data_IF_479297295180
#
_entry.id   IF_479297295180
#
_cell.length_a   1.000
_cell.length_b   1.000
_cell.length_c   1.000
_cell.angle_alpha   90.00
_cell.angle_beta   90.00
_cell.angle_gamma   90.00
#
_symmetry.space_group_name_H-M   'P 1'
#
loop_
_entity.id
_entity.type
_entity.pdbx_description
1 polymer ?
#
# COMPACT_ATOMS: atom_id res chain seq x y z
N UNK A 1 2.13 9.41 -13.26
CA UNK A 1 1.56 9.71 -11.75
C UNK A 1 2.80 10.66 -11.07
N UNK A 2 2.07 11.40 -10.39
CA UNK A 2 2.78 12.69 -10.00
C UNK A 2 3.05 12.25 -8.57
N UNK A 3 2.23 11.36 -7.77
CA UNK A 3 2.79 10.94 -6.45
C UNK A 3 2.89 9.55 -6.33
N UNK A 4 3.54 9.57 -5.59
CA UNK A 4 3.68 7.83 -4.97
C UNK A 4 3.69 7.63 -3.15
N UNK A 5 3.00 7.16 -3.46
CA UNK A 5 2.69 6.68 -1.54
C UNK A 5 3.54 5.00 -1.67
N UNK A 6 4.67 4.90 -1.11
CA UNK A 6 5.64 3.90 -0.84
C UNK A 6 5.54 3.59 0.58
N UNK A 7 4.48 2.51 0.96
CA UNK A 7 4.63 1.36 2.05
C UNK A 7 5.59 0.19 2.32
N UNK A 8 6.56 0.64 2.92
CA UNK A 8 7.65 -0.31 3.48
C UNK A 8 8.09 -1.12 5.03
N UNK A 9 6.64 -0.72 5.80
CA UNK A 9 6.63 -1.09 7.17
C UNK A 9 5.66 -1.90 7.68
N UNK A 10 5.70 -3.02 8.42
CA UNK A 10 5.10 -3.73 9.05
C UNK A 10 3.42 -2.99 9.50
N UNK A 11 2.90 -3.32 9.64
CA UNK A 11 1.21 -2.57 10.18
C UNK A 11 1.49 -2.88 11.73
N UNK A 12 0.64 -1.83 12.26
CA UNK A 12 0.30 -1.99 13.97
C UNK A 12 1.50 -1.92 14.73
N UNK A 13 2.91 -2.34 14.18
CA UNK A 13 4.03 -1.56 15.15
C UNK A 13 4.90 -0.28 15.08
N UNK A 14 3.92 0.33 14.16
CA UNK A 14 4.11 1.93 14.70
C UNK A 14 2.70 2.88 13.89
N UNK A 15 2.87 3.72 13.89
CA UNK A 15 1.54 4.55 13.23
C UNK A 15 1.51 4.54 11.99
N UNK A 16 3.43 4.54 11.34
CA UNK A 16 3.66 4.91 10.16
C UNK A 16 2.57 4.61 8.59
N UNK A 17 2.33 3.48 8.86
CA UNK A 17 1.30 2.63 7.90
C UNK A 17 -0.03 3.27 7.57
N UNK A 18 -0.78 3.41 8.87
CA UNK A 18 -1.61 4.51 9.30
C UNK A 18 -1.87 5.93 8.53
N UNK A 19 -0.79 6.43 8.96
CA UNK A 19 -0.90 7.84 8.79
C UNK A 19 -0.26 8.23 7.22
N UNK A 20 0.46 6.87 6.45
CA UNK A 20 0.52 7.08 4.84
C UNK A 20 -0.55 6.74 4.38
N UNK A 21 -2.16 5.68 4.75
CA UNK A 21 -2.83 5.62 4.52
C UNK A 21 -3.99 6.82 4.49
N UNK A 22 -3.60 7.08 5.57
CA UNK A 22 -4.60 8.68 5.92
C UNK A 22 -4.35 10.38 5.29
N UNK A 23 -2.75 10.04 4.80
CA UNK A 23 -1.92 11.11 3.55
C UNK A 23 -2.30 10.88 2.57
N UNK A 24 -2.47 9.42 1.88
CA UNK A 24 -3.09 8.86 0.47
C UNK A 24 -4.30 9.31 0.28
N UNK A 25 -5.31 9.22 1.46
CA UNK A 25 -6.50 9.66 1.26
C UNK A 25 -6.82 11.09 1.28
N UNK A 26 -5.75 11.48 2.20
CA UNK A 26 -6.58 13.18 2.19
C UNK A 26 -5.69 13.58 1.12
N UNK A 27 -4.87 12.93 0.05
CA UNK A 27 -4.25 13.59 -1.28
C UNK A 27 -5.46 13.62 -2.30
N UNK A 28 -6.16 12.57 -2.15
CA UNK A 28 -7.26 12.37 -3.23
C UNK A 28 -8.19 13.69 -3.16
N UNK A 29 -8.15 14.65 -2.21
CA UNK A 29 -8.63 15.81 -2.39
C UNK A 29 -8.31 16.89 -3.10
N UNK A 30 -6.79 16.74 -3.77
CA UNK A 30 -6.09 17.51 -4.18
C UNK A 30 -5.48 16.95 -5.44
N UNK A 31 -5.65 15.33 -5.97
CA UNK A 31 -4.71 14.90 -6.99
C UNK A 31 -5.94 14.04 -7.47
N UNK A 32 -6.11 14.10 -8.63
CA UNK A 32 -7.05 13.40 -9.55
C UNK A 32 -6.39 12.06 -9.17
N UNK A 33 -7.21 10.82 -9.64
CA UNK A 33 -6.72 9.52 -9.05
C UNK A 33 -5.55 8.55 -10.29
N UNK A 34 -5.83 8.96 -11.46
CA UNK A 34 -4.64 8.72 -12.34
C UNK A 34 -3.32 9.36 -11.95
N UNK A 35 -2.83 10.60 -10.91
CA UNK A 35 -1.67 10.94 -10.21
C UNK A 35 -1.17 10.32 -9.16
N UNK A 36 -1.75 9.89 -8.43
CA UNK A 36 -1.33 8.75 -7.39
C UNK A 36 -1.23 7.56 -7.71
N UNK A 37 -0.17 7.05 -7.12
CA UNK A 37 0.37 5.11 -7.39
C UNK A 37 0.76 5.02 -6.06
N UNK A 38 0.63 4.00 -5.69
CA UNK A 38 0.24 3.32 -4.06
C UNK A 38 1.35 2.02 -4.24
N UNK A 39 2.21 1.97 -3.50
CA UNK A 39 3.62 0.48 -3.63
C UNK A 39 3.50 -0.02 -2.36
N UNK A 40 3.79 -1.23 -2.58
CA UNK A 40 4.24 -2.12 -1.40
C UNK A 40 4.98 -2.76 -1.67
N UNK A 41 6.30 -2.59 -0.56
CA UNK A 41 7.95 -3.32 -0.44
C UNK A 41 7.91 -4.20 0.52
N UNK A 42 8.94 -4.67 0.49
CA UNK A 42 9.27 -5.86 1.71
C UNK A 42 8.58 -5.97 2.52
N UNK A 43 8.73 -5.35 3.60
CA UNK A 43 7.73 -5.66 5.01
C UNK A 43 6.22 -4.44 4.54
N UNK A 44 6.42 -4.11 3.95
CA UNK A 44 5.30 -2.90 3.96
C UNK A 44 3.74 -3.99 3.06
N UNK A 45 4.02 -5.28 2.25
CA UNK A 45 3.34 -6.32 1.85
C UNK A 45 2.66 -6.83 3.04
N UNK A 46 3.27 -6.39 4.07
CA UNK A 46 2.26 -7.18 5.42
C UNK A 46 1.00 -6.13 6.31
N UNK A 47 0.90 -4.90 4.99
CA UNK A 47 -0.11 -4.31 5.13
C UNK A 47 -1.40 -4.78 4.53
N UNK A 48 -0.89 -5.94 3.30
CA UNK A 48 -2.26 -6.01 2.21
C UNK A 48 -2.62 -7.39 3.02
N UNK A 49 -2.24 -8.21 4.01
CA UNK A 49 -2.90 -9.33 4.65
C UNK A 49 -4.57 -9.17 5.05
N UNK A 50 -5.60 -9.79 4.45
CA UNK A 50 -6.67 -9.65 5.07
C UNK A 50 -6.98 -10.50 6.61
N UNK A 51 -8.30 -9.90 7.11
CA UNK A 51 -8.63 -10.73 8.51
C UNK A 51 -7.95 -10.62 9.68
N UNK A 52 -6.82 -8.88 9.64
CA UNK A 52 -5.82 -9.12 10.59
C UNK A 52 -6.88 -8.47 12.13
N UNK A 53 -6.54 -9.15 13.34
CA UNK A 53 -7.26 -8.50 14.39
C UNK A 53 -6.37 -7.72 15.40
N UNK A 54 -6.53 -6.55 14.99
CA UNK A 54 -5.04 -5.66 15.64
C UNK A 54 -6.36 -5.21 17.27
N UNK A 55 -7.82 -5.55 17.57
CA UNK A 55 -7.89 -5.92 18.89
C UNK A 55 -8.04 -6.75 19.83
N UNK A 56 -6.80 -7.31 19.31
CA UNK A 56 -6.01 -8.28 20.64
C UNK A 56 -4.75 -7.39 21.14
N UNK A 57 -4.24 -6.41 20.16
CA UNK A 57 -3.09 -5.81 20.87
C UNK A 57 -3.72 -4.08 20.84
N UNK A 58 -5.26 -3.87 21.50
CA UNK A 58 -5.75 -2.60 21.29
C UNK A 58 -5.31 -1.45 20.67
N UNK A 59 -5.44 -2.08 19.16
CA UNK A 59 -5.94 -1.12 18.06
C UNK A 59 -6.91 -0.68 17.71
N UNK A 60 -7.36 0.02 16.69
CA UNK A 60 -8.15 0.05 15.40
C UNK A 60 -7.66 -0.54 14.40
N UNK A 61 -8.40 -1.63 13.60
CA UNK A 61 -8.26 -2.26 11.97
C UNK A 61 -8.33 -0.50 11.48
N UNK A 62 -7.34 -0.57 11.00
CA UNK A 62 -7.03 0.75 9.97
C UNK A 62 -7.02 -0.14 8.60
N UNK A 63 -6.23 -1.47 8.80
CA UNK A 63 -6.29 -2.51 7.18
C UNK A 63 -7.37 -2.08 6.05
N UNK A 64 -8.63 -2.13 6.39
CA UNK A 64 -10.21 -2.28 6.43
C UNK A 64 -9.85 -1.08 5.56
N UNK A 65 -9.41 -0.21 5.56
CA UNK A 65 -9.50 1.48 5.22
C UNK A 65 -8.40 1.69 3.55
N UNK A 66 -7.66 0.47 3.69
CA UNK A 66 -7.26 0.27 2.46
C UNK A 66 -8.44 -0.15 1.05
N UNK A 67 -9.50 -0.28 1.59
CA UNK A 67 -10.22 -0.86 0.58
C UNK A 67 -11.29 0.48 0.04
N UNK A 68 -11.23 1.56 0.76
CA UNK A 68 -11.40 2.53 -0.11
C UNK A 68 -10.54 3.00 -0.98
N UNK A 69 -9.16 2.61 -1.41
CA UNK A 69 -8.78 2.85 -2.78
C UNK A 69 -9.67 2.27 -3.70
N UNK A 70 -10.65 1.54 -3.79
CA UNK A 70 -11.12 1.00 -4.61
C UNK A 70 -12.63 2.14 -5.05
N UNK A 71 -12.95 2.41 -3.94
CA UNK A 71 -14.13 3.75 -3.83
C UNK A 71 -13.56 5.06 -4.79
N UNK A 72 -12.43 5.41 -4.22
CA UNK A 72 -11.33 6.79 -4.78
C UNK A 72 -11.01 6.19 -6.64
N UNK A 73 -11.27 5.09 -7.05
CA UNK A 73 -10.86 4.20 -8.01
C UNK A 73 -9.60 4.62 -8.05
N UNK A 74 -8.65 4.50 -7.15
CA UNK A 74 -7.28 4.46 -7.43
C UNK A 74 -6.83 3.16 -8.09
N UNK A 75 -6.05 3.45 -9.41
CA UNK A 75 -6.26 1.66 -9.97
C UNK A 75 -4.66 1.37 -10.08
N UNK A 76 -3.61 2.70 -9.91
CA UNK A 76 -2.35 2.73 -9.81
C UNK A 76 -1.98 2.42 -8.69
N UNK A 77 -1.65 0.49 -8.40
CA UNK A 77 -1.52 0.28 -6.96
C UNK A 77 -0.93 -1.49 -7.54
N UNK A 78 0.59 -1.18 -7.02
CA UNK A 78 1.87 -1.87 -7.24
C UNK A 78 2.23 -2.79 -5.99
N UNK A 79 2.96 -4.30 -6.05
CA UNK A 79 3.11 -4.90 -4.88
C UNK A 79 4.42 -5.44 -5.56
N UNK A 80 5.55 -5.39 -4.82
CA UNK A 80 6.71 -6.39 -5.06
C UNK A 80 6.59 -7.38 -4.84
N UNK A 81 6.62 -8.42 -5.80
CA UNK A 81 6.14 -10.00 -5.56
C UNK A 81 7.25 -11.00 -5.15
N UNK A 82 8.54 -10.74 -4.92
CA UNK A 82 9.72 -11.27 -4.04
C UNK A 82 9.53 -10.78 -2.77
N UNK A 83 8.78 -9.61 -2.37
CA UNK A 83 8.74 -9.58 -1.00
C UNK A 83 6.97 -10.25 -0.57
N UNK A 84 6.28 -10.91 -1.30
CA UNK A 84 5.22 -11.21 -1.21
C UNK A 84 5.35 -13.02 -0.93
N UNK A 85 6.84 -13.20 -1.69
CA UNK A 85 6.94 -14.86 -1.82
C UNK A 85 7.98 -15.08 -0.54
N UNK A 86 8.93 -13.85 0.45
CA UNK A 86 9.61 -13.65 1.49
C UNK A 86 9.04 -14.10 2.29
N UNK A 87 7.44 -13.71 2.48
CA UNK A 87 6.31 -13.98 3.69
C UNK A 87 5.14 -14.81 2.96
N UNK A 88 5.59 -15.70 2.35
CA UNK A 88 4.25 -16.67 1.39
C UNK A 88 3.56 -16.22 1.58
N UNK A 89 2.93 -14.76 1.21
CA UNK A 89 1.33 -14.11 0.97
C UNK A 89 0.73 -14.64 -0.80
N UNK A 90 -0.15 -15.08 -0.30
CA UNK A 90 -0.67 -15.60 -2.22
C UNK A 90 -1.44 -14.40 -2.18
N UNK A 91 -2.04 -14.18 -3.36
CA UNK A 91 -2.93 -12.94 -3.80
C UNK A 91 -4.14 -12.77 -3.34
N UNK A 92 -4.54 -13.83 -2.69
CA UNK A 92 -6.19 -14.40 -2.67
C UNK A 92 -6.10 -13.40 -1.03
N UNK A 93 -5.17 -13.51 -0.30
CA UNK A 93 -5.08 -12.93 1.14
C UNK A 93 -5.25 -11.61 1.11
N UNK A 94 -4.58 -11.17 -0.09
CA UNK A 94 -4.57 -9.90 -0.45
C UNK A 94 -6.09 -8.85 -0.11
N UNK A 95 -6.03 -8.07 0.77
CA UNK A 95 -7.37 -6.73 1.09
C UNK A 95 -7.60 -6.15 -0.11
N UNK A 96 -6.82 -6.03 -0.81
CA UNK A 96 -7.05 -5.14 -2.36
C UNK A 96 -6.58 -5.83 -3.69
N UNK A 97 -6.82 -5.43 -4.48
CA UNK A 97 -6.52 -5.92 -6.17
C UNK A 97 -4.99 -5.09 -6.30
N UNK A 98 -4.21 -5.44 -6.74
CA UNK A 98 -2.91 -4.49 -7.33
C UNK A 98 -2.42 -5.33 -8.26
N UNK A 99 -1.52 -4.75 -9.12
CA UNK A 99 -0.67 -5.59 -9.77
C UNK A 99 0.34 -5.96 -9.13
N UNK A 100 0.76 -7.55 -9.57
CA UNK A 100 2.63 -7.72 -9.06
C UNK A 100 3.82 -7.89 -9.92
N UNK A 101 4.65 -6.99 -9.78
CA UNK A 101 6.13 -7.04 -10.15
C UNK A 101 7.09 -7.26 -9.73
N UNK A 102 7.64 -8.06 -10.31
CA UNK A 102 9.29 -8.03 -9.80
C UNK A 102 10.31 -7.00 -9.06
N UNK A 103 11.23 -7.09 -8.47
CA UNK A 103 11.72 -5.79 -7.86
C UNK A 103 12.18 -4.76 -8.55
N UNK A 104 13.16 -4.81 -10.02
CA UNK A 104 13.32 -4.01 -10.94
C UNK A 104 12.32 -3.36 -12.19
N UNK A 105 11.28 -4.01 -12.16
CA UNK A 105 10.16 -3.44 -12.13
C UNK A 105 9.63 -2.46 -11.43
N UNK A 106 9.57 -2.89 -10.77
CA UNK A 106 8.77 -2.15 -9.23
C UNK A 106 9.78 -0.65 -9.13
N UNK A 107 10.87 -0.97 -9.18
CA UNK A 107 11.89 0.21 -9.28
C UNK A 107 11.92 1.12 -10.13
N UNK A 108 11.20 0.82 -11.72
CA UNK A 108 11.72 1.42 -12.66
C UNK A 108 10.41 2.09 -12.39
N UNK A 109 9.04 1.30 -11.64
CA UNK A 109 7.43 2.23 -12.26
C UNK A 109 7.92 2.98 -10.95
N UNK A 110 7.99 2.73 -9.50
CA UNK A 110 8.60 4.01 -8.66
C UNK A 110 8.73 5.19 -9.35
N UNK A 111 10.07 5.20 -10.07
CA UNK A 111 10.76 5.83 -10.15
C UNK A 111 10.28 6.99 -11.15
N UNK A 112 8.98 6.80 -11.76
CA UNK A 112 8.64 7.54 -12.76
C UNK A 112 7.42 8.88 -11.88
N UNK A 113 7.37 8.29 -10.46
CA UNK A 113 6.72 9.52 -9.89
C UNK A 113 7.72 10.91 -9.77
N UNK A 114 7.03 12.06 -9.65
CA UNK A 114 7.80 13.30 -9.49
C UNK A 114 8.09 13.32 -7.98
N UNK A 115 7.32 13.21 -7.24
CA UNK A 115 7.10 12.86 -5.63
C UNK A 115 7.11 11.55 -5.17
N UNK A 116 7.55 11.00 -3.65
CA UNK A 116 7.98 9.98 -3.55
C UNK A 116 7.81 10.15 -1.78
N UNK A 117 6.71 9.47 -1.36
CA UNK A 117 6.19 9.39 0.15
C UNK A 117 6.51 8.34 0.69
N UNK A 118 7.07 7.95 1.71
CA UNK A 118 7.82 6.58 2.28
C UNK A 118 7.26 6.18 3.35
N UNK A 119 6.37 5.55 4.09
CA UNK A 119 5.67 4.63 5.35
C UNK A 119 6.06 3.68 5.46
#
# INVERSE_FOLDING_TARGET
>A
MKIAFLFKTVPHGSALSREGLDALLAATAFCDEEDIGVFFIDDGVLNLVSYQQPEHILQKDFIRTFKLLDLYEITQRFICSESLEKFGISSEQCIISAEKMNRASFMSKLNQAEKLLTF
#
